data_IF_980392857136
#
_entry.id   IF_980392857136
#
_cell.length_a   1.000
_cell.length_b   1.000
_cell.length_c   1.000
_cell.angle_alpha   90.00
_cell.angle_beta   90.00
_cell.angle_gamma   90.00
#
_symmetry.space_group_name_H-M   'P 1'
#
loop_
_entity.id
_entity.type
_entity.pdbx_description
1 polymer ?
#
# COMPACT_ATOMS: atom_id res chain seq x y z
N UNK A 1 0.99 -8.41 -19.00
CA UNK A 1 1.81 -7.75 -20.18
C UNK A 1 0.70 -6.74 -20.74
N UNK A 2 -0.32 -6.82 -20.54
CA UNK A 2 -1.63 -5.35 -21.00
C UNK A 2 -1.91 -4.60 -19.80
N UNK A 3 -1.92 -4.85 -18.64
CA UNK A 3 -2.86 -4.28 -17.91
C UNK A 3 -1.26 -3.74 -17.17
N UNK A 4 -0.17 -4.24 -17.22
CA UNK A 4 1.15 -3.22 -16.77
C UNK A 4 1.47 -2.44 -17.37
N UNK A 5 1.64 -2.55 -18.64
CA UNK A 5 1.69 -1.20 -19.82
C UNK A 5 0.56 -0.37 -19.96
N UNK A 6 -0.37 -0.75 -19.59
CA UNK A 6 -1.51 0.42 -19.09
C UNK A 6 -1.23 1.48 -17.73
N UNK A 7 -0.62 0.28 -16.70
CA UNK A 7 0.19 1.48 -15.38
C UNK A 7 1.39 2.35 -15.68
N UNK A 8 1.95 1.59 -16.34
CA UNK A 8 3.46 2.08 -17.02
C UNK A 8 3.36 3.39 -17.78
N UNK A 9 2.14 3.56 -18.49
CA UNK A 9 1.60 4.28 -19.70
C UNK A 9 0.95 5.52 -18.96
N UNK A 10 0.57 5.11 -17.22
CA UNK A 10 -0.11 6.82 -17.26
C UNK A 10 0.94 7.75 -16.56
N UNK A 11 0.62 9.09 -17.07
CA UNK A 11 1.64 10.12 -16.50
C UNK A 11 0.90 10.47 -15.50
N UNK A 12 2.27 11.13 -13.97
CA UNK A 12 2.01 11.89 -12.93
C UNK A 12 0.84 13.06 -12.64
N UNK A 13 0.58 13.57 -13.82
CA UNK A 13 -0.35 14.74 -14.20
C UNK A 13 -1.72 13.95 -14.25
N UNK A 14 -1.90 13.21 -14.93
CA UNK A 14 -3.17 12.15 -14.99
C UNK A 14 -3.95 11.99 -13.43
N UNK A 15 -2.94 11.42 -12.20
CA UNK A 15 -3.05 11.03 -10.79
C UNK A 15 -3.59 12.32 -10.27
N UNK A 16 -2.80 13.46 -10.15
CA UNK A 16 -2.47 14.65 -9.54
C UNK A 16 -4.22 15.55 -10.01
N UNK A 17 -4.19 15.45 -11.30
CA UNK A 17 -5.68 16.01 -11.35
C UNK A 17 -7.06 15.67 -10.66
N UNK A 18 -6.54 14.44 -10.12
CA UNK A 18 -7.39 13.56 -9.12
C UNK A 18 -7.09 13.93 -8.02
N UNK A 19 -6.62 14.96 -7.54
CA UNK A 19 -5.89 15.47 -6.06
C UNK A 19 -6.75 16.08 -5.64
N UNK A 20 -7.52 16.90 -5.78
CA UNK A 20 -8.83 17.80 -5.31
C UNK A 20 -9.78 16.79 -4.86
N UNK A 21 -10.00 15.59 -5.10
CA UNK A 21 -10.90 14.71 -4.62
C UNK A 21 -10.45 14.40 -2.57
N UNK A 22 -8.82 14.41 -2.53
CA UNK A 22 -8.86 14.26 -1.63
C UNK A 22 -9.56 15.24 -0.16
N UNK A 23 -10.15 15.67 -0.99
CA UNK A 23 -11.06 17.18 0.18
C UNK A 23 -12.06 16.36 0.89
N UNK A 24 -12.56 15.29 0.10
CA UNK A 24 -13.51 14.52 0.11
C UNK A 24 -12.89 13.14 1.18
N UNK A 25 -12.09 13.46 1.66
CA UNK A 25 -11.93 12.03 2.71
C UNK A 25 -12.11 12.58 3.94
N UNK A 26 -12.83 12.17 4.65
CA UNK A 26 -13.34 12.09 5.63
C UNK A 26 -12.38 11.91 6.71
N UNK A 27 -12.13 12.73 7.63
CA UNK A 27 -10.56 12.61 8.14
C UNK A 27 -11.17 12.06 9.64
N UNK A 28 -12.27 12.12 9.71
CA UNK A 28 -13.29 11.16 11.28
C UNK A 28 -13.21 9.78 10.97
N UNK A 29 -13.17 9.01 9.81
CA UNK A 29 -13.07 7.45 9.53
C UNK A 29 -11.96 6.82 10.39
N UNK A 30 -12.55 5.79 10.86
CA UNK A 30 -11.60 4.96 12.07
C UNK A 30 -10.46 4.55 11.64
N UNK A 31 -10.65 4.10 10.10
CA UNK A 31 -8.91 3.83 9.66
C UNK A 31 -7.85 4.35 10.09
N UNK A 32 -8.28 5.73 9.57
CA UNK A 32 -7.23 6.96 9.74
C UNK A 32 -6.31 7.26 11.31
N UNK A 33 -7.38 6.83 12.52
CA UNK A 33 -6.70 6.49 13.73
C UNK A 33 -6.00 4.85 13.77
N UNK A 34 -6.47 3.81 13.45
CA UNK A 34 -5.71 2.69 13.88
C UNK A 34 -4.59 2.59 12.61
N UNK A 35 -4.55 3.75 11.39
CA UNK A 35 -3.21 3.54 10.68
C UNK A 35 -1.87 4.12 11.46
N UNK A 36 -1.93 5.31 12.27
CA UNK A 36 -1.25 6.20 12.88
C UNK A 36 -0.52 5.31 13.42
N UNK A 37 -1.64 4.77 14.40
CA UNK A 37 -0.97 3.68 15.56
C UNK A 37 -0.31 2.44 14.66
N UNK A 38 -0.84 1.65 13.54
CA UNK A 38 0.07 0.54 13.20
C UNK A 38 1.29 1.34 12.63
N UNK A 39 1.58 2.45 11.91
CA UNK A 39 2.38 2.70 11.20
C UNK A 39 3.90 3.15 12.56
N UNK A 40 3.29 3.73 13.47
CA UNK A 40 4.06 4.35 14.49
C UNK A 40 4.36 2.97 15.21
N UNK A 41 3.96 1.78 15.52
CA UNK A 41 4.41 0.62 16.17
C UNK A 41 5.90 0.24 15.43
N UNK A 42 5.61 0.04 13.97
CA UNK A 42 6.66 -0.44 13.55
C UNK A 42 7.69 0.52 13.42
N UNK A 43 7.64 2.21 12.90
CA UNK A 43 8.52 3.39 13.41
C UNK A 43 9.68 3.05 14.23
N UNK A 44 9.04 2.42 15.43
CA UNK A 44 10.38 2.87 16.63
C UNK A 44 11.09 1.68 16.69
N UNK A 45 10.60 0.48 16.11
CA UNK A 45 11.75 -0.55 16.16
C UNK A 45 13.07 -0.40 15.22
N UNK A 46 13.66 -1.51 15.47
CA UNK A 46 14.94 -1.19 14.79
C UNK A 46 14.90 -3.12 13.89
N UNK A 47 14.30 -3.82 14.55
CA UNK A 47 14.46 -5.27 14.28
C UNK A 47 13.22 -5.49 14.69
N UNK A 48 12.80 -6.77 14.11
CA UNK A 48 11.44 -7.21 14.11
C UNK A 48 11.43 -8.49 14.47
N UNK A 49 10.29 -8.88 15.14
CA UNK A 49 10.79 -10.43 15.65
C UNK A 49 9.65 -11.26 15.05
N UNK A 50 9.45 -12.34 15.24
CA UNK A 50 8.04 -13.02 15.06
C UNK A 50 6.89 -12.59 15.49
N UNK A 51 6.97 -12.24 16.93
CA UNK A 51 5.93 -10.99 17.68
C UNK A 51 5.77 -10.22 16.71
N UNK A 52 5.74 -9.35 16.26
CA UNK A 52 6.17 -8.29 15.62
C UNK A 52 4.95 -9.16 14.05
N UNK A 53 6.35 -10.12 13.53
CA UNK A 53 5.29 -10.45 12.56
C UNK A 53 3.78 -10.53 12.64
N UNK A 54 3.45 -11.44 13.80
CA UNK A 54 2.21 -12.12 14.35
C UNK A 54 1.19 -10.29 14.74
N UNK A 55 1.64 -9.44 15.04
CA UNK A 55 1.04 -8.26 15.13
C UNK A 55 0.79 -7.60 13.81
N UNK A 56 2.15 -7.21 12.76
CA UNK A 56 1.12 -6.69 12.12
C UNK A 56 0.56 -7.57 10.66
N UNK A 57 0.45 -8.84 11.23
CA UNK A 57 -0.68 -9.83 10.22
C UNK A 57 -1.95 -9.15 10.84
N UNK A 58 -2.10 -9.14 11.93
CA UNK A 58 -3.43 -8.87 12.68
C UNK A 58 -3.95 -7.94 12.60
N UNK A 59 -2.79 -6.19 12.74
CA UNK A 59 -3.25 -4.90 12.02
C UNK A 59 -3.93 -5.31 10.45
N UNK A 60 -3.31 -6.14 9.46
CA UNK A 60 -3.72 -5.96 8.24
C UNK A 60 -4.91 -6.46 8.01
N UNK A 61 -5.24 -7.60 9.00
CA UNK A 61 -6.64 -8.37 8.65
C UNK A 61 -7.24 -7.76 10.00
N UNK A 62 -7.30 -6.65 10.55
CA UNK A 62 -8.30 -6.07 11.42
C UNK A 62 -9.00 -4.92 10.46
N UNK A 63 -7.70 -4.68 9.15
CA UNK A 63 -9.26 -3.77 8.03
C UNK A 63 -9.87 -4.76 6.68
N UNK A 64 -9.91 -6.14 7.24
CA UNK A 64 -10.09 -6.90 6.05
C UNK A 64 -10.91 -7.64 6.67
N UNK A 65 -12.24 -7.76 5.46
CA UNK A 65 -13.08 -8.44 6.18
C UNK A 65 -13.12 -9.95 6.60
N UNK A 66 -11.66 -10.29 5.87
CA UNK A 66 -11.89 -11.95 5.78
C UNK A 66 -11.07 -12.50 7.23
N UNK A 67 -11.09 -13.44 7.81
CA UNK A 67 -10.54 -14.20 8.97
C UNK A 67 -8.93 -14.53 8.90
N UNK A 68 -7.79 -13.91 9.58
CA UNK A 68 -6.23 -14.07 8.95
C UNK A 68 -6.00 -15.82 9.21
N UNK A 69 -5.96 -16.32 8.52
CA UNK A 69 -4.94 -17.41 8.26
C UNK A 69 -3.46 -17.47 8.25
N UNK A 70 -2.62 -18.74 8.84
CA UNK A 70 -1.58 -18.78 8.38
C UNK A 70 -1.74 -20.15 7.28
N UNK A 71 -0.87 -19.83 6.36
CA UNK A 71 -1.01 -21.05 5.48
C UNK A 71 0.14 -21.72 5.43
N UNK A 72 1.23 -20.81 6.24
CA UNK A 72 2.73 -21.92 6.18
C UNK A 72 3.29 -21.40 7.59
N UNK A 73 3.94 -22.39 8.11
CA UNK A 73 5.49 -22.59 8.98
C UNK A 73 6.07 -21.76 8.84
N UNK A 74 6.56 -20.73 8.11
CA UNK A 74 7.80 -20.66 7.11
C UNK A 74 7.94 -19.51 8.05
N UNK A 75 7.76 -18.96 9.46
CA UNK A 75 7.76 -17.70 10.08
C UNK A 75 9.48 -17.49 9.92
N UNK A 76 10.00 -18.37 10.20
CA UNK A 76 11.74 -17.60 9.97
C UNK A 76 11.98 -16.73 9.36
N UNK A 77 11.67 -17.53 7.61
CA UNK A 77 11.69 -16.74 6.95
C UNK A 77 11.02 -15.52 6.76
N UNK A 78 9.63 -15.29 6.85
CA UNK A 78 9.24 -14.21 7.07
C UNK A 78 9.40 -13.00 8.07
N UNK A 79 10.52 -13.46 8.52
CA UNK A 79 10.77 -12.73 9.93
C UNK A 79 12.34 -11.97 9.37
N UNK A 80 12.87 -12.59 8.30
CA UNK A 80 13.97 -12.35 7.85
C UNK A 80 13.63 -11.07 6.36
N UNK A 81 12.49 -11.44 6.05
CA UNK A 81 12.02 -10.62 4.67
C UNK A 81 11.27 -9.41 5.08
N UNK A 82 10.50 -9.67 6.58
CA UNK A 82 9.83 -8.25 7.12
C UNK A 82 10.84 -7.55 7.58
N UNK A 83 12.21 -7.49 7.86
CA UNK A 83 13.51 -6.66 8.87
C UNK A 83 13.95 -6.13 7.13
N UNK A 84 14.48 -6.85 5.93
CA UNK A 84 14.71 -6.38 4.68
C UNK A 84 13.52 -5.56 4.26
N UNK A 85 12.59 -5.62 4.52
CA UNK A 85 11.36 -4.54 3.70
C UNK A 85 11.69 -3.15 4.77
N UNK A 86 11.73 -3.24 5.73
CA UNK A 86 12.02 -2.27 7.09
C UNK A 86 13.24 -0.95 6.11
N UNK A 87 14.02 -1.37 5.09
CA UNK A 87 15.04 -0.87 4.80
C UNK A 87 14.59 -0.32 3.59
N UNK A 88 15.71 0.56 3.27
CA UNK A 88 15.07 1.53 1.71
C UNK A 88 14.64 0.93 0.35
N UNK A 89 15.07 -0.18 0.46
CA UNK A 89 15.09 -0.84 -0.83
C UNK A 89 14.00 -1.91 -0.89
N UNK A 90 13.30 -1.92 -1.79
CA UNK A 90 12.26 -3.34 -1.91
C UNK A 90 12.42 -4.60 -1.77
N UNK A 91 12.09 -5.51 -1.18
CA UNK A 91 11.77 -6.70 -1.35
C UNK A 91 11.96 -7.29 -2.58
N UNK A 92 12.66 -8.62 -2.72
CA UNK A 92 12.44 -9.14 -4.63
C UNK A 92 10.94 -10.37 -4.84
N UNK A 93 10.33 -10.47 -5.51
CA UNK A 93 9.25 -11.20 -6.03
C UNK A 93 9.18 -12.21 -4.70
N UNK A 94 10.55 -13.04 -4.76
CA UNK A 94 10.84 -14.13 -3.83
C UNK A 94 10.36 -14.11 -2.51
N UNK A 95 11.04 -12.81 -2.22
CA UNK A 95 10.00 -12.65 -0.69
C UNK A 95 9.00 -12.05 -0.37
N UNK A 96 8.38 -11.50 -1.44
CA UNK A 96 7.19 -11.19 -1.41
C UNK A 96 6.16 -12.62 -1.79
N UNK A 97 6.65 -13.43 -2.50
CA UNK A 97 6.07 -14.82 -2.20
C UNK A 97 5.86 -15.33 -0.95
N UNK A 98 7.09 -15.51 -0.19
CA UNK A 98 7.24 -15.72 1.17
C UNK A 98 5.81 -15.68 2.08
N UNK A 99 6.06 -14.15 2.09
CA UNK A 99 4.57 -13.41 2.61
C UNK A 99 3.61 -13.57 2.53
N UNK A 100 3.47 -13.60 0.98
CA UNK A 100 2.01 -13.86 0.60
C UNK A 100 1.65 -15.43 0.52
N UNK A 101 2.45 -16.91 0.72
CA UNK A 101 2.11 -18.12 1.12
C UNK A 101 2.56 -17.94 2.82
N UNK A 102 2.39 -17.32 3.74
CA UNK A 102 2.25 -17.07 5.05
C UNK A 102 0.73 -16.62 5.15
N UNK A 103 0.44 -15.58 4.67
CA UNK A 103 -0.71 -15.28 4.59
C UNK A 103 -1.76 -15.01 4.12
N UNK A 104 -2.37 -16.19 4.30
CA UNK A 104 -3.83 -16.14 3.42
C UNK A 104 -3.98 -16.48 2.06
N UNK A 105 -2.40 -16.19 1.63
CA UNK A 105 -2.33 -16.04 -0.01
C UNK A 105 -1.93 -14.76 -0.89
N UNK A 106 -2.51 -13.73 0.08
CA UNK A 106 -2.91 -12.57 -0.11
C UNK A 106 -1.60 -11.31 -0.66
N UNK A 107 -1.98 -10.74 -1.91
CA UNK A 107 -0.88 -9.34 -2.25
C UNK A 107 -1.62 -8.20 -1.34
N UNK A 108 -2.54 -8.79 -1.36
CA UNK A 108 -3.70 -7.37 -0.85
C UNK A 108 -3.63 -7.43 0.58
N UNK A 109 -3.26 -8.39 1.37
CA UNK A 109 -3.18 -8.40 3.21
C UNK A 109 -1.09 -8.35 3.16
N UNK A 110 -0.04 -8.87 1.66
CA UNK A 110 1.27 -8.81 2.38
C UNK A 110 1.28 -7.06 1.66
N UNK A 111 1.06 -6.17 1.32
CA UNK A 111 1.13 -4.90 0.68
C UNK A 111 0.66 -4.09 1.76
N UNK A 112 -0.36 -4.40 2.24
CA UNK A 112 -0.64 -3.57 4.05
C UNK A 112 0.10 -3.29 5.16
N UNK A 113 0.61 -4.96 5.28
CA UNK A 113 1.54 -5.10 5.85
C UNK A 113 3.01 -4.52 5.66
N UNK A 114 3.57 -4.95 4.72
CA UNK A 114 4.61 -4.09 3.76
C UNK A 114 4.70 -2.22 4.16
N UNK A 115 3.40 -1.48 4.09
CA UNK A 115 3.11 -0.51 4.45
C UNK A 115 3.21 -0.26 5.86
N UNK A 116 2.44 -1.04 6.46
CA UNK A 116 2.59 -0.82 8.03
C UNK A 116 4.07 -0.83 8.25
N UNK A 117 4.99 -1.53 8.44
CA UNK A 117 6.30 -1.57 8.40
C UNK A 117 7.16 -0.49 8.07
N UNK A 118 6.86 -0.04 6.31
CA UNK A 118 8.10 0.75 5.95
C UNK A 118 7.17 1.93 4.70
N UNK A 119 6.08 2.54 5.29
CA UNK A 119 5.21 3.58 4.39
C UNK A 119 6.24 4.40 3.59
N UNK A 120 7.17 4.68 3.84
CA UNK A 120 8.45 5.35 2.42
C UNK A 120 8.84 4.56 1.23
N UNK A 121 8.60 3.16 1.13
CA UNK A 121 8.88 2.62 0.23
C UNK A 121 7.36 1.80 -0.56
N UNK A 122 6.24 1.28 0.33
CA UNK A 122 5.51 0.68 0.24
C UNK A 122 4.30 0.71 0.07
N UNK A 123 2.91 0.89 -1.01
CA UNK A 123 1.77 1.61 -0.98
C UNK A 123 1.03 1.27 -0.66
N UNK A 124 -0.26 1.01 -0.27
CA UNK A 124 -1.50 0.05 0.09
C UNK A 124 -2.26 -0.10 -1.36
N UNK A 125 -1.82 -1.49 -1.17
CA UNK A 125 -2.46 -2.25 -2.94
C UNK A 125 -4.13 -2.96 -2.45
N UNK A 126 -5.21 -2.65 -2.71
CA UNK A 126 -6.11 -3.36 -2.90
C UNK A 126 -7.01 -3.18 -4.40
N UNK A 127 -8.02 -3.68 -3.81
CA UNK A 127 -9.21 -3.75 -4.87
C UNK A 127 -9.77 -2.37 -5.36
N UNK A 128 -9.55 -1.73 -5.05
CA UNK A 128 -10.20 0.15 -4.90
C UNK A 128 -9.15 0.51 -6.09
N UNK A 129 -7.69 0.06 -5.60
CA UNK A 129 -6.87 1.13 -6.47
C UNK A 129 -6.68 0.32 -7.41
N UNK A 130 -6.51 -0.84 -7.69
CA UNK A 130 -6.72 -1.76 -8.60
C UNK A 130 -7.79 -1.58 -9.99
N UNK A 131 -9.08 -1.13 -9.30
CA UNK A 131 -10.11 -0.66 -9.96
C UNK A 131 -9.67 0.59 -10.26
N UNK A 132 -9.26 1.69 -10.08
CA UNK A 132 -9.26 3.10 -10.20
C UNK A 132 -8.39 2.64 -11.91
N UNK A 133 -7.28 2.26 -11.44
CA UNK A 133 -5.82 1.82 -12.59
C UNK A 133 -6.32 0.77 -13.82
N UNK A 134 -7.30 0.25 -13.69
CA UNK A 134 -7.65 -0.78 -14.27
C UNK A 134 -9.24 -1.50 -14.67
N UNK A 135 -10.05 -0.26 -14.97
CA UNK A 135 -11.10 0.06 -14.74
C UNK A 135 -12.11 -1.60 -14.69
N UNK A 136 -11.30 -2.85 -13.83
CA UNK A 136 -12.44 -3.73 -13.10
C UNK A 136 -11.26 -4.37 -12.50
N UNK A 137 -11.49 -4.75 -11.02
CA UNK A 137 -10.91 -5.26 -9.95
C UNK A 137 -11.57 -6.49 -10.09
N UNK A 138 -10.88 -7.41 -10.51
CA UNK A 138 -11.03 -8.99 -10.16
C UNK A 138 -9.93 -9.60 -9.30
N UNK A 139 -10.15 -10.56 -8.33
CA UNK A 139 -9.86 -11.16 -7.58
C UNK A 139 -8.52 -11.49 -7.79
N UNK A 140 -8.62 -12.05 -9.09
CA UNK A 140 -7.40 -13.02 -9.87
C UNK A 140 -6.12 -11.26 -10.01
N UNK A 141 -6.82 -10.52 -10.79
CA UNK A 141 -5.67 -9.77 -10.94
C UNK A 141 -5.37 -8.56 -9.84
N UNK A 142 -6.02 -8.97 -8.99
CA UNK A 142 -5.33 -7.83 -7.62
C UNK A 142 -3.93 -8.84 -7.03
N UNK A 143 -3.92 -9.98 -7.21
CA UNK A 143 -3.08 -11.13 -6.92
C UNK A 143 -1.89 -11.36 -7.52
N UNK A 144 -1.89 -10.54 -8.41
CA UNK A 144 -0.50 -10.83 -9.23
C UNK A 144 0.44 -9.61 -8.99
N UNK A 145 2.05 -10.39 -8.87
CA UNK A 145 2.81 -9.71 -7.78
C UNK A 145 3.12 -8.35 -9.26
N UNK A 146 3.54 -8.59 -10.41
CA UNK A 146 4.16 -7.43 -11.28
C UNK A 146 3.13 -6.21 -11.76
N UNK A 147 1.69 -6.36 -11.02
CA UNK A 147 0.91 -5.19 -10.82
C UNK A 147 0.77 -4.18 -9.94
N UNK A 148 1.27 -4.96 -8.71
CA UNK A 148 1.80 -4.48 -7.84
C UNK A 148 3.18 -3.53 -7.91
N UNK A 149 4.28 -4.24 -8.34
CA UNK A 149 5.21 -3.47 -8.54
C UNK A 149 4.78 -2.22 -9.61
N UNK A 150 4.40 -2.53 -10.51
CA UNK A 150 4.30 -1.43 -11.73
C UNK A 150 3.28 -0.14 -11.00
N UNK A 151 2.11 -0.54 -10.15
CA UNK A 151 1.84 0.66 -9.05
C UNK A 151 3.05 1.28 -8.09
N UNK A 152 3.62 0.61 -7.70
CA UNK A 152 4.90 1.19 -6.75
C UNK A 152 5.43 1.99 -7.47
N UNK A 153 6.06 1.84 -8.45
CA UNK A 153 6.91 2.61 -9.29
C UNK A 153 6.37 3.69 -10.54
N UNK A 154 4.72 3.70 -10.27
CA UNK A 154 3.89 4.75 -10.58
C UNK A 154 3.70 5.80 -9.28
N UNK A 155 3.70 5.14 -8.55
CA UNK A 155 3.35 6.09 -7.22
C UNK A 155 4.60 7.16 -6.80
N UNK A 156 6.09 6.04 -6.89
CA UNK A 156 7.48 6.97 -6.78
C UNK A 156 7.20 8.24 -7.59
N UNK A 157 6.79 7.81 -9.68
CA UNK A 157 6.54 8.81 -10.47
C UNK A 157 6.07 10.18 -9.83
N UNK A 158 4.39 9.67 -9.61
CA UNK A 158 3.52 10.78 -8.95
C UNK A 158 3.98 11.52 -7.75
N UNK A 159 4.79 11.03 -7.03
CA UNK A 159 5.95 11.33 -5.45
C UNK A 159 6.61 12.31 -6.05
N UNK A 160 7.27 12.09 -7.29
CA UNK A 160 8.34 13.23 -7.87
C UNK A 160 7.82 14.06 -8.63
N UNK A 161 6.97 14.23 -8.84
CA UNK A 161 6.26 15.47 -9.96
C UNK A 161 6.53 16.70 -8.87
N UNK A 162 6.78 17.67 -9.42
CA UNK A 162 7.07 19.06 -8.35
C UNK A 162 5.76 19.66 -8.25
N UNK A 163 4.51 19.43 -8.79
CA UNK A 163 3.33 20.07 -8.10
C UNK A 163 2.58 18.77 -7.02
N UNK A 164 3.37 17.90 -6.75
CA UNK A 164 2.96 16.88 -5.71
C UNK A 164 3.44 17.00 -4.13
N UNK A 165 4.44 18.37 -3.88
CA UNK A 165 4.76 18.66 -2.94
C UNK A 165 4.16 19.62 -2.38
N UNK A 166 2.92 20.42 -3.16
CA UNK A 166 2.06 21.11 -1.81
C UNK A 166 0.52 20.15 -1.78
N UNK A 167 0.10 19.05 -3.03
CA UNK A 167 -1.09 18.63 -2.65
C UNK A 167 -0.49 17.96 -1.23
N UNK A 168 0.75 16.73 -1.02
CA UNK A 168 0.94 16.15 0.31
C UNK A 168 0.91 16.79 1.22
N UNK A 169 1.73 17.72 1.36
CA UNK A 169 1.59 19.07 2.42
C UNK A 169 -0.42 19.42 2.75
N UNK A 170 -1.09 19.84 2.23
CA UNK A 170 -2.21 20.44 2.14
C UNK A 170 -2.98 18.93 2.88
N UNK A 171 -2.40 17.99 2.05
CA UNK A 171 -3.07 16.28 2.61
C UNK A 171 -3.05 15.87 4.49
N UNK A 172 -1.41 16.24 4.43
CA UNK A 172 -0.90 15.72 5.69
C UNK A 172 -1.21 17.20 6.22
N UNK A 173 -1.00 18.32 6.85
CA UNK A 173 -2.07 18.98 7.20
C UNK A 173 -3.94 18.70 7.66
N UNK A 174 -4.61 18.49 6.71
CA UNK A 174 -6.11 17.79 6.64
C UNK A 174 -5.85 16.96 7.63
N UNK A 175 -4.87 15.43 7.37
CA UNK A 175 -5.05 14.03 8.63
C UNK A 175 -4.44 14.60 9.38
N UNK A 176 -3.55 15.37 10.03
CA UNK A 176 -3.51 15.91 11.31
C UNK A 176 -2.23 14.95 12.21
N UNK A 177 -1.27 14.53 11.32
CA UNK A 177 0.06 13.57 11.56
C UNK A 177 0.57 13.27 10.42
N UNK A 178 1.88 13.39 10.90
CA UNK A 178 2.70 13.12 9.39
C UNK A 178 2.36 11.51 8.35
N UNK A 179 2.40 11.46 7.40
CA UNK A 179 2.03 10.90 6.21
C UNK A 179 3.01 10.59 5.57
N UNK A 180 3.43 9.50 5.07
CA UNK A 180 4.30 9.41 3.75
C UNK A 180 3.73 9.94 2.22
N UNK A 181 4.66 10.24 1.37
CA UNK A 181 4.26 10.22 -0.25
C UNK A 181 3.57 9.33 -0.83
N UNK A 182 4.11 8.26 -0.38
CA UNK A 182 3.11 7.36 -0.84
C UNK A 182 1.62 6.99 -0.44
N UNK A 183 1.40 7.26 0.71
CA UNK A 183 0.08 7.29 1.36
C UNK A 183 -0.45 8.57 0.74
N UNK A 184 -0.34 9.54 0.38
CA UNK A 184 -1.02 10.83 0.29
C UNK A 184 -1.47 9.81 -1.32
N UNK A 185 -0.57 9.69 -2.51
CA UNK A 185 -0.60 8.92 -3.60
C UNK A 185 -1.60 7.69 -3.79
N UNK A 186 -1.83 7.34 -2.81
CA UNK A 186 -2.68 6.42 -2.58
C UNK A 186 -4.05 6.50 -1.93
N UNK A 187 -4.28 7.31 -1.28
CA UNK A 187 -5.49 7.86 -1.11
C UNK A 187 -5.98 8.97 -2.21
N UNK A 188 -5.33 9.63 -3.37
CA UNK A 188 -5.70 9.61 -4.21
C UNK A 188 -6.63 8.69 -5.20
N UNK A 189 -6.24 7.49 -5.49
CA UNK A 189 -6.46 6.58 -5.95
C UNK A 189 -7.35 5.93 -5.39
N UNK A 190 -7.38 5.88 -4.06
CA UNK A 190 -8.12 4.85 -3.51
C UNK A 190 -9.73 5.61 -3.24
N UNK A 191 -9.99 7.07 -3.20
CA UNK A 191 -10.83 8.00 -2.93
C UNK A 191 -11.53 7.75 -4.40
N UNK A 192 -10.79 8.09 -5.61
CA UNK A 192 -11.42 8.01 -6.68
C UNK A 192 -11.75 6.94 -7.54
N UNK A 193 -11.27 5.68 -6.68
CA UNK A 193 -11.53 4.32 -7.18
C UNK A 193 -13.04 4.31 -8.20
N UNK A 194 -14.31 4.80 -7.92
CA UNK A 194 -14.98 4.53 -8.54
C UNK A 194 -15.22 5.09 -9.99
N UNK A 195 -13.98 6.03 -10.30
CA UNK A 195 -14.01 6.67 -11.58
C UNK A 195 -12.67 6.09 -11.65
N UNK A 196 -12.49 5.27 -12.70
CA UNK A 196 -11.11 5.06 -13.01
C UNK A 196 -10.88 5.71 -13.73
N UNK A 197 -9.09 5.76 -14.20
CA UNK A 197 -8.33 7.07 -14.63
C UNK A 197 -8.49 6.57 -16.22
N UNK A 198 -9.01 5.61 -16.98
CA UNK A 198 -9.19 5.94 -18.16
C UNK A 198 -9.91 5.09 -18.36
N UNK A 199 -11.14 4.76 -17.91
CA UNK A 199 -12.44 4.18 -18.59
C UNK A 199 -13.90 4.67 -17.76
#
# INVERSE_FOLDING_TARGET
MKNIQLIESIQAGEILDRAVFLENDSTQNNYNKSYYHFVKYFESKAQLTEHDLVIAANFTYGWMPTILEYKSDDFDLAVSVINKAKHSERISDEDLLILKKLMNNSIVGVSKMLHFINPNVYAIWDSRVCNFLTGKAHAYKVQKSGLFWAYLDLCQKVAAAPEFEFIHRNHQEKVGYDITPMRTVEQIMFICSSSPIRY
#
